data_IF_852280284807
#
_entry.id   IF_852280284807
#
_cell.length_a   1.000
_cell.length_b   1.000
_cell.length_c   1.000
_cell.angle_alpha   90.00
_cell.angle_beta   90.00
_cell.angle_gamma   90.00
#
_symmetry.space_group_name_H-M   'P 1'
#
loop_
_entity.id
_entity.type
_entity.pdbx_description
1 polymer ?
#
# COMPACT_ATOMS: atom_id res chain seq x y z
N UNK A 1 51.55 13.60 4.42
CA UNK A 1 50.56 13.14 3.94
C UNK A 1 49.45 12.22 4.50
N UNK A 2 48.59 13.14 4.92
CA UNK A 2 47.41 11.87 5.89
C UNK A 2 46.38 11.94 4.69
N UNK A 3 45.12 10.86 4.98
CA UNK A 3 44.26 10.52 4.07
C UNK A 3 44.34 10.47 2.29
N UNK A 4 45.93 10.58 1.80
CA UNK A 4 46.13 10.43 0.28
C UNK A 4 45.73 12.13 0.01
N UNK A 5 45.95 12.90 0.67
CA UNK A 5 45.69 14.46 0.44
C UNK A 5 47.60 15.08 1.45
N UNK A 6 47.52 15.95 0.51
CA UNK A 6 48.88 16.44 1.02
C UNK A 6 50.12 16.37 0.58
N UNK A 7 51.26 16.66 0.91
CA UNK A 7 52.63 16.49 0.91
C UNK A 7 53.61 15.16 1.28
N UNK A 8 53.81 14.63 0.57
CA UNK A 8 54.88 13.22 1.59
C UNK A 8 55.84 13.73 2.39
N UNK A 9 56.57 14.88 1.97
CA UNK A 9 57.39 15.65 3.22
C UNK A 9 57.20 17.09 2.74
N UNK A 10 57.39 18.44 3.26
CA UNK A 10 57.48 19.70 3.69
C UNK A 10 58.90 19.89 3.09
N UNK A 11 60.12 19.35 3.01
CA UNK A 11 61.17 19.58 3.08
C UNK A 11 61.11 19.59 1.12
N UNK A 12 61.79 20.69 0.36
CA UNK A 12 61.86 20.76 -0.54
C UNK A 12 60.25 21.81 -2.04
N UNK A 13 59.66 21.77 -0.72
CA UNK A 13 58.38 22.62 -1.26
C UNK A 13 58.77 23.98 -1.39
N UNK A 14 58.84 24.57 -0.72
CA UNK A 14 59.20 26.11 -0.04
C UNK A 14 58.22 26.83 0.97
N UNK A 15 57.85 25.99 1.45
CA UNK A 15 56.34 26.15 2.54
C UNK A 15 56.38 25.32 3.83
N UNK A 16 55.52 26.09 4.55
CA UNK A 16 55.59 24.81 6.00
C UNK A 16 54.46 23.83 5.26
N UNK A 17 54.02 22.65 4.26
CA UNK A 17 52.77 22.11 3.91
C UNK A 17 51.80 22.11 4.45
N UNK A 18 51.32 23.54 5.04
CA UNK A 18 49.87 23.18 6.11
C UNK A 18 48.92 22.77 5.12
N UNK A 19 48.08 22.03 5.33
CA UNK A 19 47.12 21.56 4.34
C UNK A 19 45.59 21.69 5.40
N UNK A 20 44.72 22.66 4.64
CA UNK A 20 43.51 22.76 4.88
C UNK A 20 42.32 22.19 4.23
N UNK A 21 41.04 22.05 4.51
CA UNK A 21 40.05 21.56 3.83
C UNK A 21 39.75 22.61 3.15
N UNK A 22 39.01 22.55 1.79
CA UNK A 22 38.32 23.27 0.82
C UNK A 22 36.71 23.24 1.87
N UNK A 23 36.50 24.50 2.21
CA UNK A 23 35.29 24.90 2.70
C UNK A 23 34.36 25.32 1.73
N UNK A 24 34.90 25.32 0.03
CA UNK A 24 33.77 25.07 -1.10
C UNK A 24 33.46 23.98 -1.47
N UNK A 25 34.06 22.98 -1.08
CA UNK A 25 33.89 21.32 -1.61
C UNK A 25 32.71 21.04 -1.13
N UNK A 26 31.48 21.08 -2.37
CA UNK A 26 30.21 20.76 -1.91
C UNK A 26 30.35 18.27 -2.50
N UNK A 27 29.92 18.58 -1.31
CA UNK A 27 29.93 16.69 -1.15
C UNK A 27 29.01 16.38 -2.17
N UNK A 28 29.19 16.02 -3.00
CA UNK A 28 28.39 15.36 -3.95
C UNK A 28 27.92 13.43 -3.56
N UNK A 29 26.68 13.83 -3.05
CA UNK A 29 26.07 12.17 -2.43
C UNK A 29 26.83 11.40 -3.12
N UNK A 30 27.48 10.11 -2.92
CA UNK A 30 27.32 8.86 -4.17
C UNK A 30 26.37 8.30 -4.76
N UNK A 31 24.86 8.96 -4.02
CA UNK A 31 23.56 8.50 -4.92
C UNK A 31 23.46 9.63 -5.81
N UNK A 32 23.86 9.54 -7.12
CA UNK A 32 22.99 9.96 -7.75
C UNK A 32 21.74 9.40 -8.23
N UNK A 33 21.05 10.35 -7.78
CA UNK A 33 19.52 9.97 -8.35
C UNK A 33 19.86 10.53 -10.12
N UNK A 34 19.52 8.72 -10.64
CA UNK A 34 19.32 9.11 -11.86
C UNK A 34 17.96 8.81 -12.54
N UNK A 35 17.63 9.63 -12.87
CA UNK A 35 15.97 9.95 -13.27
C UNK A 35 15.95 9.34 -15.28
N UNK A 36 15.61 7.78 -14.68
CA UNK A 36 15.01 6.87 -15.87
C UNK A 36 13.41 7.25 -16.07
N UNK A 37 13.52 8.44 -16.41
CA UNK A 37 12.03 9.82 -16.92
C UNK A 37 10.79 8.36 -17.30
N UNK A 38 11.42 7.55 -18.33
CA UNK A 38 10.36 6.52 -18.80
C UNK A 38 10.12 5.70 -18.08
N UNK A 39 11.30 5.20 -17.49
CA UNK A 39 10.85 3.69 -16.48
C UNK A 39 10.08 4.10 -15.38
N UNK A 40 10.46 5.10 -14.84
CA UNK A 40 9.74 6.29 -13.65
C UNK A 40 8.45 6.01 -14.07
N UNK A 41 8.18 6.83 -14.83
CA UNK A 41 6.42 6.64 -15.56
C UNK A 41 5.78 5.69 -15.86
N UNK A 42 6.73 4.42 -16.43
CA UNK A 42 5.73 3.28 -16.64
C UNK A 42 5.70 2.49 -15.21
N UNK A 43 6.40 2.67 -14.62
CA UNK A 43 6.40 2.08 -13.48
C UNK A 43 5.54 2.62 -12.36
N UNK A 44 5.15 3.88 -12.47
CA UNK A 44 3.77 4.50 -11.74
C UNK A 44 2.79 4.17 -12.21
N UNK A 45 2.15 4.03 -13.54
CA UNK A 45 1.30 3.98 -14.49
C UNK A 45 1.12 2.26 -14.17
N UNK A 46 1.78 1.61 -14.07
CA UNK A 46 1.24 0.09 -13.85
C UNK A 46 0.77 0.11 -12.79
N UNK A 47 1.63 0.50 -11.13
CA UNK A 47 1.13 0.97 -9.55
C UNK A 47 -0.32 1.48 -9.76
N UNK A 48 -0.68 2.09 -10.25
CA UNK A 48 -2.02 3.16 -10.28
C UNK A 48 -3.13 1.77 -10.99
N UNK A 49 -2.67 1.22 -12.23
CA UNK A 49 -3.38 0.46 -12.95
C UNK A 49 -3.46 -1.21 -12.39
N UNK A 50 -2.52 -1.26 -11.25
CA UNK A 50 -3.08 -2.90 -10.90
C UNK A 50 -4.30 -3.31 -10.02
N UNK A 51 -4.70 -4.30 -10.37
CA UNK A 51 -6.14 -4.64 -10.16
C UNK A 51 -6.01 -5.56 -8.71
N UNK A 52 -6.80 -5.46 -7.84
CA UNK A 52 -6.86 -6.48 -6.42
C UNK A 52 -7.03 -7.59 -7.06
N UNK A 53 -6.62 -8.57 -6.35
CA UNK A 53 -6.48 -10.23 -6.45
C UNK A 53 -7.79 -10.16 -5.37
N UNK A 54 -8.36 -11.12 -6.11
CA UNK A 54 -9.83 -11.07 -5.59
C UNK A 54 -9.72 -12.43 -4.42
N UNK A 55 -8.71 -13.48 -4.34
CA UNK A 55 -8.47 -14.37 -3.41
C UNK A 55 -8.15 -13.51 -2.20
N UNK A 56 -7.32 -12.78 -1.70
CA UNK A 56 -7.04 -11.72 -1.00
C UNK A 56 -8.08 -11.15 -0.27
N UNK A 57 -8.87 -10.53 -1.09
CA UNK A 57 -10.08 -9.78 -0.61
C UNK A 57 -11.07 -10.89 -0.06
N UNK A 58 -11.39 -12.23 -0.69
CA UNK A 58 -11.87 -13.42 0.02
C UNK A 58 -11.64 -13.17 1.39
N UNK A 59 -10.30 -13.78 1.51
CA UNK A 59 -9.39 -13.76 2.69
C UNK A 59 -9.83 -12.69 3.89
N UNK A 60 -9.72 -11.74 3.27
CA UNK A 60 -10.28 -10.20 4.16
C UNK A 60 -11.69 -10.21 4.73
N UNK A 61 -12.53 -10.40 3.92
CA UNK A 61 -13.59 -10.49 4.50
C UNK A 61 -14.04 -11.83 5.33
N UNK A 62 -13.40 -13.00 5.30
CA UNK A 62 -13.75 -14.07 6.10
C UNK A 62 -12.95 -13.98 7.59
N UNK A 63 -11.68 -12.78 7.60
CA UNK A 63 -11.58 -12.58 8.60
C UNK A 63 -12.67 -11.54 9.14
N UNK A 64 -13.49 -10.76 8.63
CA UNK A 64 -14.04 -9.52 9.25
C UNK A 64 -15.01 -10.11 9.69
N UNK A 65 -15.10 -11.43 9.22
CA UNK A 65 -16.71 -12.13 9.79
C UNK A 65 -16.20 -13.02 10.98
N UNK A 66 -14.91 -13.54 11.32
CA UNK A 66 -14.38 -14.49 12.27
C UNK A 66 -14.22 -13.30 13.40
N UNK A 67 -13.63 -12.04 13.13
CA UNK A 67 -13.82 -10.82 14.02
C UNK A 67 -15.22 -10.81 14.15
N UNK A 68 -15.85 -10.55 14.01
CA UNK A 68 -17.43 -10.38 14.47
C UNK A 68 -18.07 -11.28 15.03
N UNK A 69 -17.44 -12.81 15.10
CA UNK A 69 -17.78 -14.09 15.77
C UNK A 69 -17.09 -14.06 17.25
N UNK A 70 -15.96 -13.21 17.18
CA UNK A 70 -15.22 -13.02 18.19
C UNK A 70 -15.80 -12.27 19.07
N UNK A 71 -15.75 -11.18 19.06
CA UNK A 71 -16.63 -9.84 19.15
C UNK A 71 -17.91 -10.57 19.73
N UNK A 72 -19.03 -11.29 19.30
CA UNK A 72 -20.29 -11.80 19.72
C UNK A 72 -19.49 -12.81 20.78
N UNK A 73 -18.44 -13.72 21.06
CA UNK A 73 -18.29 -14.60 22.33
C UNK A 73 -18.07 -13.71 23.64
N UNK A 74 -16.87 -12.79 22.91
CA UNK A 74 -16.63 -11.74 24.25
C UNK A 74 -17.91 -11.16 24.60
N UNK A 75 -18.95 -10.65 24.01
CA UNK A 75 -20.45 -10.27 24.68
C UNK A 75 -20.88 -11.23 25.45
N UNK A 76 -20.73 -12.69 25.26
CA UNK A 76 -21.51 -13.50 25.17
C UNK A 76 -21.12 -14.13 27.19
N UNK A 77 -19.70 -14.22 26.99
CA UNK A 77 -18.81 -14.56 28.26
C UNK A 77 -18.92 -13.03 29.31
N UNK A 78 -19.30 -11.71 28.34
CA UNK A 78 -19.15 -11.00 29.69
C UNK A 78 -20.86 -10.94 30.41
N UNK A 79 -21.65 -11.60 29.55
CA UNK A 79 -23.19 -11.97 30.31
C UNK A 79 -23.10 -13.23 31.22
N UNK A 80 -22.14 -13.79 31.12
CA UNK A 80 -21.93 -14.91 32.17
C UNK A 80 -22.56 -16.32 31.38
N UNK A 81 -22.65 -16.49 30.21
CA UNK A 81 -23.48 -17.44 29.74
C UNK A 81 -22.48 -18.79 29.72
N UNK A 82 -23.46 -20.23 29.21
CA UNK A 82 -21.86 -21.45 29.53
C UNK A 82 -20.94 -21.19 28.41
N UNK A 83 -19.99 -22.15 28.37
CA UNK A 83 -18.82 -22.27 27.40
C UNK A 83 -19.97 -22.84 26.04
N UNK A 84 -20.82 -24.03 26.87
CA UNK A 84 -21.19 -24.97 25.60
C UNK A 84 -22.42 -24.14 24.56
N UNK A 85 -23.07 -23.17 25.25
CA UNK A 85 -24.00 -22.10 24.79
C UNK A 85 -23.72 -21.46 23.76
N UNK A 86 -22.42 -20.57 24.58
CA UNK A 86 -21.80 -19.81 23.54
C UNK A 86 -21.26 -20.31 22.35
N UNK A 87 -20.32 -21.39 22.25
CA UNK A 87 -20.17 -21.98 21.12
C UNK A 87 -20.95 -22.71 20.35
N UNK A 88 -22.65 -23.03 20.64
CA UNK A 88 -23.34 -23.41 19.78
C UNK A 88 -23.97 -21.72 18.93
N UNK A 89 -24.18 -21.11 20.12
CA UNK A 89 -24.69 -19.60 19.34
C UNK A 89 -23.19 -19.21 18.35
N UNK A 90 -22.05 -19.08 18.74
CA UNK A 90 -21.41 -18.56 17.73
C UNK A 90 -21.00 -19.18 16.29
N UNK A 91 -21.26 -20.49 16.50
CA UNK A 91 -21.37 -21.41 14.93
C UNK A 91 -22.71 -21.29 14.34
N UNK A 92 -23.99 -21.26 14.89
CA UNK A 92 -24.69 -21.00 14.14
C UNK A 92 -24.35 -19.10 13.52
N UNK A 93 -24.21 -18.20 14.31
CA UNK A 93 -24.06 -16.92 13.81
C UNK A 93 -22.95 -16.55 12.84
N UNK A 94 -21.97 -17.65 12.95
CA UNK A 94 -20.51 -18.09 11.94
C UNK A 94 -21.53 -18.22 10.38
N UNK A 95 -22.68 -19.02 10.97
CA UNK A 95 -23.18 -20.17 9.31
C UNK A 95 -24.18 -18.78 9.17
N UNK A 96 -24.65 -17.85 9.64
CA UNK A 96 -25.62 -16.79 9.32
C UNK A 96 -24.96 -15.78 8.66
N UNK A 97 -23.30 -15.32 8.69
CA UNK A 97 -22.73 -14.24 8.37
C UNK A 97 -22.41 -14.66 7.08
N UNK A 98 -21.71 -15.95 7.01
CA UNK A 98 -21.33 -16.34 5.71
C UNK A 98 -22.32 -16.51 4.50
N UNK A 99 -23.81 -16.93 5.27
CA UNK A 99 -24.65 -16.95 4.05
C UNK A 99 -25.39 -15.78 3.30
N UNK A 100 -25.31 -14.51 4.68
CA UNK A 100 -25.45 -13.21 4.23
C UNK A 100 -24.55 -12.44 3.41
N UNK A 101 -23.52 -13.05 3.53
CA UNK A 101 -21.78 -12.50 2.48
C UNK A 101 -22.41 -13.24 1.13
N UNK A 102 -22.40 -14.50 1.44
CA UNK A 102 -22.36 -14.93 0.26
C UNK A 102 -23.72 -14.56 -0.95
N UNK A 103 -24.72 -14.62 -0.21
CA UNK A 103 -26.07 -14.10 -1.10
C UNK A 103 -26.35 -12.76 -1.02
N UNK A 104 -25.05 -11.88 -0.86
CA UNK A 104 -24.75 -10.19 -0.80
C UNK A 104 -25.44 -9.11 -0.24
N UNK A 105 -26.64 -9.80 0.85
CA UNK A 105 -27.32 -8.75 1.32
C UNK A 105 -26.13 -7.77 2.67
N UNK A 106 -25.02 -8.87 3.12
CA UNK A 106 -24.26 -8.19 3.66
C UNK A 106 -22.77 -7.69 3.15
N UNK A 107 -23.28 -5.86 3.03
CA UNK A 107 -21.96 -5.70 2.29
C UNK A 107 -20.73 -5.01 3.60
N UNK A 108 -19.70 -5.92 3.11
CA UNK A 108 -18.76 -5.60 4.01
C UNK A 108 -17.54 -4.94 3.75
N UNK A 109 -17.77 -4.26 2.51
CA UNK A 109 -16.86 -3.56 2.22
C UNK A 109 -16.22 -1.86 2.20
N UNK A 110 -17.16 -1.43 3.29
CA UNK A 110 -16.86 -0.39 4.03
C UNK A 110 -15.77 -0.80 5.14
N UNK A 111 -15.83 -1.61 5.86
CA UNK A 111 -15.59 -2.20 7.23
C UNK A 111 -13.85 -3.09 6.62
N UNK A 112 -13.40 -3.19 5.23
CA UNK A 112 -11.83 -3.70 4.98
C UNK A 112 -11.04 -2.32 5.67
N UNK A 113 -9.57 -2.83 5.60
CA UNK A 113 -8.44 -2.31 6.31
C UNK A 113 -8.24 -2.12 4.62
N UNK A 114 -8.18 -0.48 4.93
CA UNK A 114 -7.25 0.45 4.03
C UNK A 114 -5.68 0.35 4.29
N UNK A 115 -5.46 -0.24 4.67
CA UNK A 115 -3.86 -0.45 4.86
C UNK A 115 -3.44 -1.77 4.35
N UNK A 116 -3.90 -2.24 3.88
CA UNK A 116 -4.00 -3.41 2.57
C UNK A 116 -3.95 -2.83 1.23
N UNK A 117 -3.23 -3.12 0.57
CA UNK A 117 -2.83 -2.68 -0.63
C UNK A 117 -3.82 -3.88 -1.68
N UNK A 118 -4.62 -4.27 -2.01
CA UNK A 118 -5.75 -4.90 -1.97
C UNK A 118 -6.96 -4.11 -2.04
N UNK A 119 -7.04 -3.78 -0.48
CA UNK A 119 -8.27 -3.48 -0.12
C UNK A 119 -8.62 -1.52 -0.77
N UNK A 120 -7.30 -1.30 -1.16
CA UNK A 120 -6.95 0.55 -1.56
C UNK A 120 -6.90 -0.09 -2.85
N UNK A 121 -6.98 -0.97 -3.35
CA UNK A 121 -6.87 -0.82 -5.01
C UNK A 121 -8.27 -1.44 -4.91
N UNK A 122 -9.08 -1.95 -4.63
CA UNK A 122 -10.77 -2.18 -5.05
C UNK A 122 -11.32 -0.72 -4.57
N UNK A 123 -11.23 0.00 -3.72
CA UNK A 123 -11.26 0.97 -3.31
C UNK A 123 -11.18 2.46 -4.30
N UNK A 124 -9.77 2.72 -4.91
CA UNK A 124 -9.17 3.33 -5.35
C UNK A 124 -9.49 2.94 -7.26
N UNK A 125 -10.28 1.30 -7.60
CA UNK A 125 -10.93 1.05 -8.82
C UNK A 125 -12.55 1.55 -8.62
N UNK A 126 -13.44 1.15 -7.64
CA UNK A 126 -14.87 1.88 -7.73
C UNK A 126 -14.88 3.89 -7.98
N UNK A 127 -13.69 4.20 -6.56
CA UNK A 127 -13.60 5.45 -7.39
C UNK A 127 -13.17 6.09 -8.54
N UNK A 128 -12.23 5.52 -9.17
CA UNK A 128 -11.91 6.24 -10.74
C UNK A 128 -13.54 5.89 -11.83
N UNK A 129 -13.68 3.95 -11.28
CA UNK A 129 -15.32 3.90 -11.69
C UNK A 129 -16.37 5.13 -11.76
N UNK A 130 -16.79 5.06 -10.76
CA UNK A 130 -17.65 6.51 -9.71
C UNK A 130 -17.25 8.02 -10.96
N UNK A 131 -15.98 8.32 -10.80
CA UNK A 131 -15.25 9.50 -11.41
C UNK A 131 -15.16 9.43 -13.07
N UNK A 132 -15.27 8.09 -13.47
CA UNK A 132 -15.35 7.68 -14.86
C UNK A 132 -16.93 8.26 -15.34
N UNK A 133 -18.08 7.41 -14.57
CA UNK A 133 -19.44 8.04 -14.54
C UNK A 133 -19.54 9.39 -14.58
N UNK A 134 -19.41 10.05 -13.64
CA UNK A 134 -19.42 11.38 -13.26
C UNK A 134 -18.74 12.74 -14.36
N UNK A 135 -17.78 11.79 -14.94
CA UNK A 135 -17.05 12.87 -16.10
C UNK A 135 -18.20 12.26 -17.70
N UNK A 136 -18.83 11.61 -17.62
CA UNK A 136 -19.48 11.18 -19.04
C UNK A 136 -18.81 10.38 -19.91
N UNK A 137 -17.36 9.80 -19.53
CA UNK A 137 -16.68 9.27 -20.00
C UNK A 137 -17.07 7.73 -20.27
N UNK A 138 -17.39 7.40 -21.36
CA UNK A 138 -18.26 5.98 -22.11
C UNK A 138 -17.16 4.72 -21.60
N UNK A 139 -17.88 3.48 -20.95
CA UNK A 139 -17.32 2.40 -20.52
C UNK A 139 -16.62 1.73 -21.92
N UNK A 140 -16.48 2.16 -23.06
CA UNK A 140 -15.82 2.16 -24.25
C UNK A 140 -15.11 2.57 -25.36
N UNK A 141 -14.55 3.63 -23.79
CA UNK A 141 -13.79 4.91 -23.89
C UNK A 141 -12.04 4.18 -24.14
N UNK A 142 -11.05 3.88 -24.66
CA UNK A 142 -9.65 3.06 -24.47
C UNK A 142 -8.92 4.45 -24.19
N UNK A 143 -7.94 4.35 -23.19
CA UNK A 143 -7.00 5.39 -23.05
C UNK A 143 -5.95 5.57 -24.37
N UNK A 144 -5.72 6.72 -24.22
CA UNK A 144 -4.87 7.45 -25.75
C UNK A 144 -5.44 7.30 -27.09
N UNK A 145 -7.04 7.04 -27.26
CA UNK A 145 -7.38 7.55 -28.49
C UNK A 145 -8.34 8.81 -28.54
N UNK A 146 -8.09 9.38 -27.34
CA UNK A 146 -8.29 10.71 -27.95
C UNK A 146 -7.94 11.77 -28.90
N UNK A 147 -6.91 11.49 -29.30
CA UNK A 147 -6.24 11.97 -30.53
C UNK A 147 -5.73 11.42 -31.84
N UNK A 148 -6.40 9.72 -31.66
CA UNK A 148 -6.29 9.25 -33.02
C UNK A 148 -7.34 10.02 -33.89
N UNK A 149 -6.97 10.17 -35.25
CA UNK A 149 -8.12 10.97 -36.11
C UNK A 149 -8.50 9.93 -36.96
#
# INVERSE_FOLDING_TARGET
MYNNVGLSTARGSGTNAYVQSNVANLSFSRNKIVYNAEEDIARAEAEVNKAPNLELLDHEYKRLIEIKCVEFEDLMEGKGFSEEEINSKVSEYRKLLFNEFESGRLNMDAELDLRNSHSRAKVAKQGRSNMRWALGIDASFVDGSSMEK
#
